data_IF_215167967587
#
_entry.id   IF_215167967587
#
_cell.length_a   1.000
_cell.length_b   1.000
_cell.length_c   1.000
_cell.angle_alpha   90.00
_cell.angle_beta   90.00
_cell.angle_gamma   90.00
#
_symmetry.space_group_name_H-M   'P 1'
#
loop_
_entity.id
_entity.type
_entity.pdbx_description
1 polymer ?
#
# COMPACT_ATOMS: atom_id res chain seq x y z
N UNK A 1 2.31 -15.70 17.20
CA UNK A 1 0.92 -14.86 18.00
C UNK A 1 -0.05 -16.18 18.56
N UNK A 2 -0.23 -16.39 19.46
CA UNK A 2 -1.62 -17.55 20.03
C UNK A 2 -2.97 -16.94 19.32
N UNK A 3 -3.90 -17.77 19.35
CA UNK A 3 -4.99 -17.60 18.65
C UNK A 3 -5.70 -16.79 19.01
N UNK A 4 -5.83 -16.41 20.46
CA UNK A 4 -6.28 -14.74 21.46
C UNK A 4 -6.01 -13.68 20.95
N UNK A 5 -4.69 -13.47 20.50
CA UNK A 5 -4.44 -12.36 20.22
C UNK A 5 -4.60 -12.15 19.04
N UNK A 6 -4.70 -13.13 18.01
CA UNK A 6 -5.77 -13.01 16.71
C UNK A 6 -7.06 -12.88 16.90
N UNK A 7 -7.96 -12.98 18.09
CA UNK A 7 -9.28 -12.67 18.14
C UNK A 7 -9.54 -11.72 18.37
N UNK A 8 -8.58 -11.40 19.87
CA UNK A 8 -8.80 -9.77 20.38
C UNK A 8 -8.38 -8.62 19.47
N UNK A 9 -7.08 -8.97 18.43
CA UNK A 9 -7.01 -7.83 17.06
C UNK A 9 -8.26 -7.39 16.56
N UNK A 10 -8.92 -8.90 16.08
CA UNK A 10 -9.96 -8.40 15.14
C UNK A 10 -11.71 -8.08 15.59
N UNK A 11 -11.83 -8.53 16.75
CA UNK A 11 -12.59 -7.93 17.77
C UNK A 11 -12.94 -6.39 17.77
N UNK A 12 -11.50 -6.19 18.05
CA UNK A 12 -10.99 -4.64 18.92
C UNK A 12 -10.89 -4.21 17.13
N UNK A 13 -10.85 -4.23 16.38
CA UNK A 13 -10.77 -3.70 14.71
C UNK A 13 -11.96 -3.33 13.86
N UNK A 14 -12.79 -4.73 14.15
CA UNK A 14 -14.25 -4.60 13.18
C UNK A 14 -15.30 -4.59 14.36
N UNK A 15 -15.05 -4.65 15.47
CA UNK A 15 -16.54 -5.18 16.56
C UNK A 15 -17.40 -6.12 15.85
N UNK A 16 -17.53 -6.61 14.77
CA UNK A 16 -18.14 -8.11 14.55
C UNK A 16 -17.74 -9.17 15.42
N UNK A 17 -19.09 -10.21 15.51
CA UNK A 17 -18.75 -11.02 16.21
C UNK A 17 -17.93 -12.48 15.38
N UNK A 18 -17.34 -13.07 15.35
CA UNK A 18 -16.64 -13.91 14.87
C UNK A 18 -17.19 -14.92 13.95
N UNK A 19 -18.86 -15.33 14.36
CA UNK A 19 -19.97 -15.50 13.36
C UNK A 19 -19.60 -15.00 12.13
N UNK A 20 -20.27 -13.77 11.80
CA UNK A 20 -20.10 -12.83 10.85
C UNK A 20 -18.74 -12.86 10.38
N UNK A 21 -18.10 -12.35 10.88
CA UNK A 21 -16.53 -11.81 10.33
C UNK A 21 -16.51 -12.91 8.83
N UNK A 22 -16.36 -14.97 9.92
CA UNK A 22 -16.21 -15.97 9.31
C UNK A 22 -17.29 -15.90 8.12
N UNK A 23 -18.09 -15.69 7.98
CA UNK A 23 -19.14 -15.16 6.95
C UNK A 23 -19.02 -14.82 6.02
N UNK A 24 -18.39 -13.53 6.25
CA UNK A 24 -18.06 -12.25 5.22
C UNK A 24 -16.87 -12.98 4.80
N UNK A 25 -15.69 -13.41 5.53
CA UNK A 25 -14.41 -13.94 5.06
C UNK A 25 -14.75 -14.84 3.72
N UNK A 26 -15.14 -15.92 4.13
CA UNK A 26 -15.76 -17.33 3.12
C UNK A 26 -16.97 -17.41 2.18
N UNK A 27 -17.79 -16.21 2.42
CA UNK A 27 -18.79 -15.98 1.43
C UNK A 27 -18.86 -15.98 0.12
N UNK A 28 -17.31 -15.29 -0.65
CA UNK A 28 -16.96 -14.95 -1.88
C UNK A 28 -15.57 -15.95 -2.45
N UNK A 29 -15.68 -17.49 -1.71
CA UNK A 29 -14.55 -18.18 -2.20
C UNK A 29 -15.63 -19.45 -2.23
N UNK A 30 -15.61 -19.72 -4.07
CA UNK A 30 -15.73 -21.40 -4.16
C UNK A 30 -15.76 -22.50 -3.73
N UNK A 31 -16.29 -23.18 -2.88
CA UNK A 31 -16.15 -24.33 -2.69
C UNK A 31 -14.76 -25.65 -3.40
N UNK A 32 -13.62 -25.97 -2.99
CA UNK A 32 -13.05 -26.28 -3.84
C UNK A 32 -13.72 -27.75 -3.76
N UNK A 33 -13.01 -28.32 -5.37
CA UNK A 33 -12.93 -29.68 -5.53
C UNK A 33 -12.60 -31.04 -4.39
N UNK A 34 -13.46 -31.91 -4.16
CA UNK A 34 -13.02 -32.70 -3.10
C UNK A 34 -13.81 -34.23 -2.65
N UNK A 35 -13.22 -34.93 -2.23
CA UNK A 35 -13.84 -36.34 -2.11
C UNK A 35 -14.20 -35.97 -0.51
N UNK A 36 -13.71 -35.51 0.15
CA UNK A 36 -13.74 -34.92 1.63
C UNK A 36 -13.66 -34.10 2.20
N UNK A 37 -14.45 -34.03 3.54
CA UNK A 37 -14.64 -32.55 3.69
C UNK A 37 -13.02 -31.90 4.37
N UNK A 38 -12.30 -32.98 4.91
CA UNK A 38 -11.06 -32.78 4.85
C UNK A 38 -10.10 -32.43 3.58
N UNK A 39 -10.38 -33.29 2.78
CA UNK A 39 -9.48 -32.78 1.27
C UNK A 39 -9.75 -31.20 1.00
N UNK A 40 -11.35 -30.52 0.60
CA UNK A 40 -11.82 -29.73 0.47
C UNK A 40 -11.37 -28.49 1.51
N UNK A 41 -11.32 -28.66 3.08
CA UNK A 41 -10.73 -28.09 3.62
C UNK A 41 -9.08 -27.40 3.88
N UNK A 42 -8.16 -28.83 3.49
CA UNK A 42 -6.66 -28.11 2.63
C UNK A 42 -6.41 -27.88 1.39
N UNK A 43 -7.30 -28.09 0.37
CA UNK A 43 -7.35 -27.13 -0.81
C UNK A 43 -8.46 -26.05 -0.38
N UNK A 44 -8.64 -25.36 0.22
CA UNK A 44 -9.40 -24.08 0.68
C UNK A 44 -8.63 -23.32 0.82
N UNK A 45 -7.54 -23.77 2.16
CA UNK A 45 -6.49 -23.11 2.95
C UNK A 45 -5.34 -22.23 1.45
N UNK A 46 -5.05 -23.49 0.77
CA UNK A 46 -4.17 -23.99 -0.64
C UNK A 46 -4.83 -22.71 -1.42
N UNK A 47 -5.89 -22.63 -1.76
CA UNK A 47 -6.28 -21.78 -2.66
C UNK A 47 -6.39 -20.38 -2.24
N UNK A 48 -6.60 -20.03 -1.01
CA UNK A 48 -7.05 -19.26 -0.17
C UNK A 48 -5.28 -17.76 -0.27
N UNK A 49 -4.11 -18.98 0.01
CA UNK A 49 -3.11 -18.54 -0.22
C UNK A 49 -2.44 -18.09 -1.58
N UNK A 50 -2.86 -18.96 -2.42
CA UNK A 50 -2.72 -18.41 -3.77
C UNK A 50 -3.01 -16.99 -4.10
N UNK A 51 -4.77 -16.83 -3.88
CA UNK A 51 -4.94 -16.07 -4.13
C UNK A 51 -4.42 -14.48 -3.42
N UNK A 52 -4.40 -15.00 -2.28
CA UNK A 52 -3.41 -13.87 -1.48
C UNK A 52 -1.55 -13.80 -1.97
N UNK A 53 -1.60 -14.36 -2.42
CA UNK A 53 0.13 -14.55 -3.00
C UNK A 53 -0.01 -13.16 -4.57
N UNK A 54 -1.62 -13.93 -5.01
CA UNK A 54 -1.49 -13.12 -6.80
C UNK A 54 -1.81 -11.41 -6.31
N UNK A 55 -3.25 -11.65 -5.35
CA UNK A 55 -2.94 -10.25 -4.85
C UNK A 55 -1.76 -9.26 -4.34
N UNK A 56 -0.91 -9.72 -3.95
CA UNK A 56 0.15 -9.23 -3.11
C UNK A 56 1.09 -8.67 -4.32
N UNK A 57 1.40 -10.04 -4.93
CA UNK A 57 2.84 -9.95 -5.82
C UNK A 57 1.84 -8.27 -7.39
N UNK A 58 0.46 -8.73 -7.54
CA UNK A 58 -0.10 -7.65 -8.51
C UNK A 58 0.23 -5.86 -7.39
N UNK A 59 0.17 -6.01 -6.55
CA UNK A 59 -0.04 -4.94 -5.13
C UNK A 59 2.00 -4.79 -5.63
N UNK A 60 2.48 -5.40 -5.65
CA UNK A 60 3.85 -4.78 -5.20
C UNK A 60 4.34 -4.57 -6.61
N UNK A 61 3.86 -5.26 -7.81
CA UNK A 61 4.24 -4.51 -9.15
C UNK A 61 3.79 -3.35 -9.56
N UNK A 62 2.52 -2.86 -8.82
CA UNK A 62 1.84 -1.31 -9.58
C UNK A 62 2.53 -0.27 -8.46
N UNK A 63 3.01 -0.93 -7.08
CA UNK A 63 3.76 -0.26 -6.41
C UNK A 63 5.52 0.19 -6.73
N UNK A 64 5.67 -1.00 -7.19
CA UNK A 64 6.86 -0.46 -8.09
C UNK A 64 7.30 0.31 -9.24
N UNK A 65 5.82 0.51 -9.82
CA UNK A 65 5.46 1.58 -11.01
C UNK A 65 5.83 3.00 -10.59
N UNK A 66 4.62 2.75 -9.72
CA UNK A 66 4.77 4.13 -9.05
C UNK A 66 5.80 4.94 -8.18
N UNK A 67 6.47 3.82 -7.54
CA UNK A 67 7.73 4.36 -6.79
C UNK A 67 8.93 4.99 -7.61
N UNK A 68 8.23 4.23 -8.84
CA UNK A 68 9.62 4.77 -10.55
C UNK A 68 9.04 5.97 -10.50
N UNK A 69 8.08 6.47 -10.79
CA UNK A 69 7.38 7.60 -11.13
C UNK A 69 7.59 8.63 -9.98
N UNK A 70 7.67 8.19 -8.46
CA UNK A 70 7.66 9.27 -7.86
C UNK A 70 9.61 9.94 -7.80
N UNK A 71 9.94 8.60 -8.17
CA UNK A 71 11.75 9.03 -7.69
C UNK A 71 12.03 9.96 -8.97
N UNK A 72 11.68 9.79 -10.22
CA UNK A 72 11.94 10.43 -11.71
C UNK A 72 11.38 12.18 -11.38
N UNK A 73 10.03 11.96 -10.59
CA UNK A 73 9.51 12.94 -10.45
C UNK A 73 10.03 14.31 -9.23
N UNK A 74 10.13 13.34 -8.51
CA UNK A 74 11.50 13.70 -7.11
C UNK A 74 13.03 14.24 -7.49
N UNK A 75 13.51 13.49 -8.17
CA UNK A 75 15.03 13.92 -9.02
C UNK A 75 14.58 15.31 -10.08
N UNK A 76 13.49 15.12 -10.60
CA UNK A 76 13.09 16.47 -11.62
C UNK A 76 12.86 17.69 -10.89
N UNK A 77 11.94 17.69 -10.03
CA UNK A 77 11.77 18.46 -9.19
C UNK A 77 12.95 19.45 -8.13
N UNK A 78 13.46 18.17 -7.56
CA UNK A 78 15.13 18.77 -7.36
C UNK A 78 15.93 19.36 -8.20
N UNK A 79 15.81 18.93 -9.02
CA UNK A 79 16.97 19.80 -10.72
C UNK A 79 16.50 20.81 -10.84
N UNK A 80 15.25 20.99 -10.96
CA UNK A 80 14.39 22.33 -11.15
C UNK A 80 14.76 23.24 -10.52
N UNK A 81 14.76 23.16 -9.11
CA UNK A 81 14.90 24.09 -8.08
C UNK A 81 16.36 24.62 -8.07
N UNK A 82 16.86 22.93 -8.63
CA UNK A 82 18.56 23.46 -8.31
C UNK A 82 19.10 24.81 -9.79
N UNK A 83 18.39 24.05 -10.96
CA UNK A 83 18.36 25.04 -12.36
C UNK A 83 17.76 26.50 -12.35
N UNK A 84 16.84 26.67 -11.66
CA UNK A 84 15.60 27.63 -11.76
C UNK A 84 15.31 28.14 -10.18
N UNK A 85 17.06 28.64 -9.55
CA UNK A 85 16.59 29.44 -8.50
C UNK A 85 16.10 30.65 -8.56
N UNK A 86 15.03 30.79 -8.55
CA UNK A 86 14.70 31.75 -8.90
C UNK A 86 15.03 33.06 -8.21
N UNK A 87 15.59 33.07 -6.69
CA UNK A 87 16.32 33.56 -6.14
C UNK A 87 17.63 34.43 -6.55
N UNK A 88 18.26 33.59 -7.54
CA UNK A 88 19.59 33.90 -8.36
C UNK A 88 19.16 34.75 -9.80
N UNK A 89 17.97 34.01 -10.20
CA UNK A 89 17.57 34.88 -11.51
C UNK A 89 16.98 35.82 -10.82
N UNK A 90 15.97 36.36 -9.90
CA UNK A 90 15.67 37.99 -9.29
C UNK A 90 16.65 38.63 -9.14
N UNK A 91 17.87 38.18 -8.58
CA UNK A 91 19.17 38.64 -8.47
C UNK A 91 19.47 39.85 -9.18
N UNK A 92 19.91 38.68 -10.60
CA UNK A 92 20.41 38.69 -11.75
C UNK A 92 19.79 39.84 -11.91
N UNK A 93 18.38 40.28 -12.11
CA UNK A 93 17.56 41.45 -12.62
C UNK A 93 17.79 42.33 -11.69
N UNK A 94 17.90 42.67 -10.70
CA UNK A 94 18.60 43.20 -9.95
C UNK A 94 19.77 44.25 -10.06
N UNK A 95 21.03 42.90 -10.34
CA UNK A 95 22.25 43.52 -10.67
C UNK A 95 22.11 44.06 -12.31
N UNK A 96 21.27 43.83 -13.31
CA UNK A 96 21.31 44.48 -14.37
C UNK A 96 21.17 45.79 -14.08
N UNK A 97 20.58 46.58 -12.99
CA UNK A 97 20.65 47.75 -13.07
C UNK A 97 19.26 48.34 -14.24
N UNK A 98 17.91 47.51 -14.59
CA UNK A 98 16.87 48.16 -15.33
C UNK A 98 16.34 49.51 -14.27
N UNK A 99 16.16 50.08 -14.86
CA UNK A 99 16.61 51.35 -14.46
C UNK A 99 14.54 51.21 -13.95
N UNK A 100 14.88 51.98 -12.70
CA UNK A 100 13.84 52.25 -11.56
C UNK A 100 12.53 52.67 -11.83
N UNK A 101 12.97 53.50 -13.10
CA UNK A 101 11.94 53.67 -14.18
C UNK A 101 10.60 52.35 -14.94
N UNK A 102 10.95 51.55 -15.06
CA UNK A 102 10.24 50.67 -15.98
C UNK A 102 8.99 49.45 -15.23
N UNK A 103 10.11 49.52 -13.77
CA UNK A 103 9.42 48.57 -12.54
C UNK A 103 9.02 49.85 -11.84
N UNK A 104 7.70 50.59 -11.60
CA UNK A 104 7.72 51.48 -10.76
C UNK A 104 7.97 50.85 -9.37
N UNK A 105 8.76 52.56 -8.34
CA UNK A 105 8.85 52.33 -7.23
C UNK A 105 7.71 51.24 -6.81
N UNK A 106 7.67 50.12 -6.04
CA UNK A 106 6.74 49.66 -5.41
C UNK A 106 7.86 49.36 -3.77
N UNK A 107 7.14 50.02 -2.99
CA UNK A 107 7.45 49.56 -1.85
C UNK A 107 7.01 48.20 -2.01
N UNK A 108 8.07 47.60 -0.81
CA UNK A 108 7.59 46.33 -0.45
C UNK A 108 7.87 44.82 -1.69
N UNK A 109 9.40 45.52 -2.49
CA UNK A 109 9.75 44.77 -3.75
C UNK A 109 9.95 43.13 -3.25
N UNK A 110 10.85 43.39 -2.37
CA UNK A 110 11.83 42.15 -1.61
C UNK A 110 10.60 41.36 -1.02
N UNK A 111 9.99 41.89 -0.38
CA UNK A 111 8.57 40.82 -0.17
C UNK A 111 7.64 40.31 -1.24
N UNK A 112 7.51 41.01 -2.24
CA UNK A 112 6.80 40.65 -3.44
C UNK A 112 7.54 39.49 -4.07
N UNK A 113 8.52 39.61 -4.55
CA UNK A 113 10.46 38.64 -4.93
C UNK A 113 10.23 37.23 -3.62
N UNK A 114 9.88 37.19 -2.69
CA UNK A 114 9.79 36.47 -1.66
C UNK A 114 8.45 35.85 -2.03
N UNK A 115 7.39 36.26 -2.21
CA UNK A 115 5.75 35.63 -2.31
C UNK A 115 5.82 35.44 -3.59
N UNK A 116 6.61 35.83 -4.70
CA UNK A 116 6.77 35.00 -6.03
C UNK A 116 7.24 33.74 -5.96
N UNK A 117 8.52 33.67 -5.78
CA UNK A 117 9.54 32.42 -4.85
C UNK A 117 8.77 31.15 -4.49
N UNK A 118 8.04 31.69 -3.48
CA UNK A 118 7.38 30.69 -2.61
C UNK A 118 5.86 30.14 -3.40
N UNK A 119 5.28 30.79 -4.44
CA UNK A 119 4.04 30.39 -4.59
C UNK A 119 4.65 29.65 -6.29
N UNK A 120 5.86 30.01 -7.29
CA UNK A 120 6.46 29.53 -7.92
C UNK A 120 6.82 27.79 -7.75
N UNK A 121 7.08 27.53 -6.40
CA UNK A 121 8.16 26.59 -5.59
C UNK A 121 6.98 25.36 -5.95
N UNK A 122 7.48 24.32 -6.84
CA UNK A 122 6.99 23.00 -7.28
C UNK A 122 7.46 22.36 -5.74
N UNK A 123 6.37 21.75 -5.14
CA UNK A 123 6.31 20.77 -3.75
C UNK A 123 6.85 19.60 -4.23
N UNK A 124 7.61 19.38 -3.26
CA UNK A 124 8.46 17.87 -3.81
C UNK A 124 7.40 16.90 -3.07
N UNK A 125 6.63 15.44 -3.90
CA UNK A 125 5.79 15.39 -3.53
C UNK A 125 5.80 14.22 -2.10
N UNK A 126 4.95 14.34 -1.19
CA UNK A 126 5.43 13.33 0.08
C UNK A 126 5.94 11.78 -0.35
N UNK A 127 6.84 11.38 0.63
CA UNK A 127 6.85 9.62 0.66
C UNK A 127 5.93 9.04 0.65
N UNK A 128 6.21 7.96 -0.71
CA UNK A 128 4.96 7.06 -0.56
C UNK A 128 4.56 5.99 0.13
N UNK A 129 5.39 5.71 1.40
CA UNK A 129 4.85 5.30 2.73
C UNK A 129 4.05 5.74 3.20
N UNK A 130 3.72 7.01 3.53
CA UNK A 130 2.39 7.34 4.29
C UNK A 130 1.53 7.14 3.87
N UNK A 131 1.03 6.82 2.36
CA UNK A 131 0.52 6.54 1.55
C UNK A 131 -0.34 4.90 1.92
N UNK A 132 0.83 4.54 1.59
CA UNK A 132 1.24 2.85 1.27
C UNK A 132 1.99 2.32 2.09
N UNK A 133 1.74 0.96 2.53
CA UNK A 133 2.35 0.13 3.14
C UNK A 133 3.34 -0.50 2.24
N UNK A 134 4.85 -0.72 3.20
CA UNK A 134 5.66 -1.66 1.83
C UNK A 134 5.67 -3.11 2.66
N UNK A 135 4.90 -3.99 1.89
CA UNK A 135 4.93 -5.13 2.05
C UNK A 135 6.41 -5.95 1.50
N UNK A 136 6.37 -7.05 2.29
CA UNK A 136 7.74 -7.94 2.00
C UNK A 136 7.33 -8.88 0.76
N UNK A 137 7.60 -9.22 -0.26
CA UNK A 137 7.22 -10.85 -0.94
C UNK A 137 7.02 -12.14 0.04
N UNK A 138 5.98 -12.86 -0.52
CA UNK A 138 5.39 -13.77 0.14
C UNK A 138 6.17 -14.72 -0.69
N UNK A 139 6.87 -15.77 0.13
CA UNK A 139 7.27 -17.45 -0.35
C UNK A 139 6.22 -18.24 -1.93
N UNK A 140 6.53 -18.48 -2.69
CA UNK A 140 5.90 -18.94 -3.45
C UNK A 140 4.98 -20.38 -3.40
N UNK A 141 4.05 -20.52 -3.91
CA UNK A 141 2.99 -21.24 -3.60
C UNK A 141 3.58 -22.98 -3.47
N UNK A 142 4.33 -22.91 -4.31
CA UNK A 142 5.18 -24.33 -4.15
C UNK A 142 5.62 -24.44 -3.05
N UNK A 143 6.75 -23.59 -2.25
CA UNK A 143 7.42 -23.68 -1.17
C UNK A 143 7.12 -23.87 -0.19
N UNK A 144 5.29 -23.62 -0.12
CA UNK A 144 4.43 -23.44 0.83
C UNK A 144 3.51 -25.01 1.01
N UNK A 145 3.04 -25.10 -0.09
CA UNK A 145 2.38 -26.24 -0.56
C UNK A 145 1.95 -27.35 0.52
N UNK A 146 3.31 -27.99 0.71
CA UNK A 146 3.24 -29.32 1.83
C UNK A 146 3.40 -28.42 3.53
N UNK A 147 4.10 -28.03 3.68
CA UNK A 147 3.77 -27.52 5.28
C UNK A 147 2.33 -26.69 5.40
N UNK A 148 1.79 -25.78 4.48
CA UNK A 148 0.31 -25.45 4.29
C UNK A 148 -0.51 -26.34 4.47
N UNK A 149 -0.52 -27.14 3.84
CA UNK A 149 -1.01 -28.81 3.87
C UNK A 149 -1.54 -29.44 4.92
N UNK A 150 -0.52 -29.69 5.71
CA UNK A 150 0.00 -29.98 6.87
C UNK A 150 -0.63 -29.19 8.48
N UNK A 151 -0.60 -28.32 8.17
CA UNK A 151 -0.85 -27.29 8.60
C UNK A 151 -2.31 -27.88 8.58
N UNK A 152 -3.51 -27.54 7.85
CA UNK A 152 -4.54 -27.44 7.79
C UNK A 152 -5.43 -29.19 7.83
N UNK A 153 -4.34 -29.96 7.59
CA UNK A 153 -4.68 -31.47 8.00
C UNK A 153 -4.98 -31.47 9.85
N UNK A 154 -3.83 -31.15 10.46
CA UNK A 154 -3.69 -30.71 11.75
C UNK A 154 -4.73 -29.86 12.54
N UNK A 155 -5.15 -28.67 11.68
CA UNK A 155 -6.30 -27.86 12.38
C UNK A 155 -7.23 -28.52 11.80
N UNK A 156 -7.85 -29.16 10.91
CA UNK A 156 -8.75 -30.19 10.44
C UNK A 156 -9.36 -31.25 11.87
N UNK A 157 -8.31 -31.70 11.97
CA UNK A 157 -8.04 -33.18 12.84
C UNK A 157 -8.22 -32.52 14.53
N UNK A 158 -7.76 -31.44 14.59
CA UNK A 158 -7.70 -30.67 16.23
C UNK A 158 -9.01 -30.44 16.79
N UNK A 159 -10.46 -29.65 15.16
CA UNK A 159 -11.67 -29.08 15.33
C UNK A 159 -12.41 -29.33 14.19
N UNK A 160 -12.82 -30.89 14.05
CA UNK A 160 -13.68 -31.15 12.39
C UNK A 160 -15.04 -30.43 12.34
N UNK A 161 -15.29 -29.95 13.64
CA UNK A 161 -16.94 -29.22 13.48
C UNK A 161 -16.65 -27.76 13.00
N UNK A 162 -15.80 -27.40 13.49
CA UNK A 162 -15.54 -25.41 13.14
C UNK A 162 -14.65 -25.73 11.86
N UNK A 163 -13.69 -26.55 11.19
CA UNK A 163 -13.76 -27.08 9.92
C UNK A 163 -15.02 -27.44 8.93
N UNK A 164 -15.58 -28.20 9.43
CA UNK A 164 -17.21 -27.97 8.49
C UNK A 164 -18.15 -26.82 8.36
N UNK A 165 -17.80 -26.50 9.98
CA UNK A 165 -18.48 -24.85 9.71
C UNK A 165 -18.10 -23.90 8.54
N UNK A 166 -16.97 -23.70 8.86
CA UNK A 166 -15.90 -22.98 7.64
C UNK A 166 -16.12 -23.61 6.29
N UNK A 167 -16.42 -24.88 6.17
CA UNK A 167 -16.92 -25.36 4.41
C UNK A 167 -18.26 -24.88 4.21
N UNK A 168 -19.37 -24.45 5.25
CA UNK A 168 -20.44 -24.70 4.98
C UNK A 168 -20.92 -22.76 4.24
N UNK A 169 -19.84 -21.70 4.89
CA UNK A 169 -19.67 -20.42 4.38
C UNK A 169 -19.13 -20.18 3.18
N UNK A 170 -18.93 -21.39 2.24
CA UNK A 170 -18.09 -21.39 1.28
C UNK A 170 -19.43 -20.94 0.03
N UNK A 171 -19.29 -20.27 -0.94
CA UNK A 171 -20.47 -20.48 -2.28
C UNK A 171 -20.06 -21.81 -2.81
#
# INVERSE_FOLDING_TARGET
>A
MSCEKSLELYENTYKIPEKELKKKLFSNIFSPFGFTSKGKFVKLFYNIYKRLYKILNNFLKEYQKVEKTYNILKEETEKFHKSFDLSYILGFFERLEISEAEIGGIENKEKIVEDLIEKLRIPIPEPLNLYFLNYSPLPTPSQVSSKLSQLAKISFEKNPENAKEILSFLA
#
